data_IF_608096330812
#
_entry.id   IF_608096330812
#
_cell.length_a   1.000
_cell.length_b   1.000
_cell.length_c   1.000
_cell.angle_alpha   90.00
_cell.angle_beta   90.00
_cell.angle_gamma   90.00
#
_symmetry.space_group_name_H-M   'P 1'
#
loop_
_entity.id
_entity.type
_entity.pdbx_description
1 polymer ?
#
# COMPACT_ATOMS: atom_id res chain seq x y z
N UNK A 1 34.53 -13.40 46.55
CA UNK A 1 34.76 -11.83 46.73
C UNK A 1 33.39 -11.43 47.04
N UNK A 2 32.90 -10.88 47.47
CA UNK A 2 31.63 -9.99 47.36
C UNK A 2 31.89 -8.29 47.15
N UNK A 3 31.53 -8.04 46.35
CA UNK A 3 31.80 -6.21 45.60
C UNK A 3 31.01 -5.68 46.69
N UNK A 4 31.85 -4.55 47.61
CA UNK A 4 31.01 -3.61 48.52
C UNK A 4 29.85 -3.20 47.60
N UNK A 5 29.09 -3.19 48.81
CA UNK A 5 27.60 -2.82 47.91
C UNK A 5 27.13 -0.89 47.64
N UNK A 6 28.15 -0.35 47.26
CA UNK A 6 27.82 1.23 47.25
C UNK A 6 28.81 1.11 45.53
N UNK A 7 29.88 -0.07 45.30
CA UNK A 7 30.02 -0.59 44.02
C UNK A 7 29.53 -0.95 43.32
N UNK A 8 28.36 -2.09 43.75
CA UNK A 8 27.67 -2.62 42.60
C UNK A 8 26.40 -1.78 42.31
N UNK A 9 25.68 -0.71 43.12
CA UNK A 9 24.84 0.06 42.75
C UNK A 9 25.75 1.31 42.05
N UNK A 10 26.56 1.81 42.17
CA UNK A 10 27.88 2.21 41.06
C UNK A 10 27.57 2.01 39.19
N UNK A 11 28.01 0.53 39.52
CA UNK A 11 27.86 -0.51 38.51
C UNK A 11 26.13 -0.26 37.67
N UNK A 12 25.44 -0.73 38.69
CA UNK A 12 24.18 -0.56 38.28
C UNK A 12 23.55 0.37 37.57
N UNK A 13 23.64 1.50 38.17
CA UNK A 13 23.45 2.98 37.98
C UNK A 13 24.01 3.57 36.73
N UNK A 14 25.58 2.78 35.91
CA UNK A 14 26.09 3.13 35.39
C UNK A 14 25.74 1.94 33.60
N UNK A 15 25.12 0.73 33.68
CA UNK A 15 24.53 0.00 33.21
C UNK A 15 23.06 0.43 32.36
N UNK A 16 22.32 1.02 33.36
CA UNK A 16 21.35 2.22 33.21
C UNK A 16 20.96 2.79 32.18
N UNK A 17 21.69 3.63 32.90
CA UNK A 17 22.35 5.35 32.40
C UNK A 17 22.76 4.80 30.83
N UNK A 18 24.01 4.32 30.39
CA UNK A 18 24.47 3.46 29.63
C UNK A 18 23.43 2.75 28.12
N UNK A 19 22.61 1.90 29.35
CA UNK A 19 21.19 1.08 28.23
C UNK A 19 20.51 2.03 27.87
N UNK A 20 20.06 2.97 28.57
CA UNK A 20 19.18 4.46 28.05
C UNK A 20 19.73 4.63 27.31
N UNK A 21 20.75 5.48 27.42
CA UNK A 21 21.70 6.52 26.25
C UNK A 21 21.87 5.68 24.95
N UNK A 22 21.89 4.48 25.24
CA UNK A 22 22.01 3.07 23.59
C UNK A 22 21.19 3.54 23.41
N UNK A 23 20.10 2.76 24.00
CA UNK A 23 18.19 2.74 23.70
C UNK A 23 17.98 4.14 22.70
N UNK A 24 18.24 5.32 23.01
CA UNK A 24 18.19 6.58 22.67
C UNK A 24 18.25 7.00 21.62
N UNK A 25 19.89 6.87 21.10
CA UNK A 25 20.39 6.78 20.69
C UNK A 25 20.16 5.94 19.03
N UNK A 26 19.58 4.48 19.72
CA UNK A 26 18.83 3.63 18.30
C UNK A 26 17.88 4.29 18.11
N UNK A 27 16.70 4.64 19.15
CA UNK A 27 15.47 5.15 18.17
C UNK A 27 16.12 6.28 17.74
N UNK A 28 16.73 7.49 17.68
CA UNK A 28 16.84 8.80 17.45
C UNK A 28 17.51 8.19 15.89
N UNK A 29 18.20 7.42 15.50
CA UNK A 29 18.50 6.69 14.42
C UNK A 29 17.89 6.46 13.78
N UNK A 30 17.24 5.31 14.24
CA UNK A 30 15.98 4.57 13.13
C UNK A 30 14.93 5.55 12.76
N UNK A 31 14.53 6.41 13.69
CA UNK A 31 13.49 8.04 13.37
C UNK A 31 14.43 8.45 11.89
N UNK A 32 15.41 9.07 12.31
CA UNK A 32 16.26 9.99 11.30
C UNK A 32 16.58 8.61 10.03
N UNK A 33 16.12 7.18 9.86
CA UNK A 33 16.69 6.62 8.93
C UNK A 33 15.20 6.34 8.13
N UNK A 34 14.10 6.22 8.79
CA UNK A 34 12.63 5.97 8.12
C UNK A 34 11.98 7.53 7.90
N UNK A 35 12.53 8.34 8.54
CA UNK A 35 11.77 9.90 7.79
C UNK A 35 12.68 10.44 6.42
N UNK A 36 13.77 9.18 6.10
CA UNK A 36 14.56 9.51 5.39
C UNK A 36 14.32 8.98 4.03
N UNK A 37 13.97 7.38 4.34
CA UNK A 37 13.38 6.62 3.46
C UNK A 37 11.89 6.45 2.89
N UNK A 38 11.18 7.14 3.86
CA UNK A 38 10.12 7.76 3.25
C UNK A 38 10.05 8.76 2.58
N UNK A 39 10.93 9.85 2.58
CA UNK A 39 10.93 11.13 2.18
C UNK A 39 11.44 10.28 0.71
N UNK A 40 12.03 9.53 -0.24
CA UNK A 40 12.66 8.33 -0.89
C UNK A 40 12.13 7.91 -1.67
N UNK A 41 11.11 6.89 -0.63
CA UNK A 41 9.70 5.78 -1.63
C UNK A 41 8.64 6.93 -1.60
N UNK A 42 8.74 7.90 -1.33
CA UNK A 42 7.92 9.19 -1.48
C UNK A 42 7.98 9.86 -2.78
N UNK A 43 9.05 10.18 -2.78
CA UNK A 43 9.72 11.30 -4.01
C UNK A 43 8.91 11.52 -5.54
N UNK A 44 8.60 10.22 -5.97
CA UNK A 44 7.59 10.11 -7.17
C UNK A 44 6.16 10.55 -7.03
N UNK A 45 5.57 10.24 -5.95
CA UNK A 45 4.60 10.73 -5.88
C UNK A 45 3.96 11.72 -6.07
N UNK A 46 2.85 12.02 -7.15
CA UNK A 46 1.80 12.83 -7.62
C UNK A 46 0.97 13.86 -6.33
N UNK A 47 0.97 13.04 -5.05
CA UNK A 47 0.53 13.33 -4.14
C UNK A 47 1.19 13.64 -2.76
N UNK A 48 1.46 14.59 -1.97
CA UNK A 48 1.86 14.39 -0.76
C UNK A 48 0.98 13.25 0.41
N UNK A 49 2.23 12.75 1.16
CA UNK A 49 1.76 11.56 2.37
C UNK A 49 0.68 12.26 2.69
N UNK A 50 0.20 13.22 3.44
CA UNK A 50 -0.90 13.13 3.47
C UNK A 50 -2.18 13.02 2.82
N UNK A 51 -2.58 12.71 1.71
CA UNK A 51 -3.14 12.96 0.27
C UNK A 51 -3.54 11.46 0.35
N UNK A 52 -2.32 10.17 0.61
CA UNK A 52 -2.42 8.72 0.45
C UNK A 52 -3.31 8.46 1.07
N UNK A 53 -4.00 6.97 0.34
CA UNK A 53 -4.83 6.51 1.17
C UNK A 53 -4.56 5.00 0.96
N UNK A 54 -4.53 4.05 1.81
CA UNK A 54 -4.52 2.42 1.49
C UNK A 54 -6.17 2.04 1.63
N UNK A 55 -6.03 0.26 1.63
CA UNK A 55 -7.16 -0.02 1.75
C UNK A 55 -7.08 -0.73 3.62
N UNK A 56 -8.02 -0.35 4.36
CA UNK A 56 -7.97 -1.26 5.70
C UNK A 56 -7.74 -2.96 5.51
N UNK A 57 -8.21 -3.06 4.39
CA UNK A 57 -7.78 -4.98 4.40
C UNK A 57 -6.06 -5.27 4.32
N UNK A 58 -5.11 -4.19 3.99
CA UNK A 58 -3.89 -4.20 3.98
C UNK A 58 -2.62 -3.97 5.40
N UNK A 59 -3.52 -3.65 6.25
CA UNK A 59 -2.68 -3.79 7.43
C UNK A 59 -2.94 -4.55 8.03
N UNK A 60 -2.95 -5.95 7.88
CA UNK A 60 -2.98 -6.71 8.81
C UNK A 60 -1.20 -7.48 8.87
N UNK A 61 -1.06 -7.78 10.38
CA UNK A 61 0.13 -8.42 10.06
C UNK A 61 0.43 -9.92 9.90
N UNK A 62 1.47 -9.78 9.24
CA UNK A 62 1.58 -11.53 8.62
C UNK A 62 1.62 -11.51 7.18
N UNK A 63 0.53 -10.85 6.51
CA UNK A 63 0.06 -11.34 4.79
C UNK A 63 1.31 -9.97 3.94
N UNK A 64 1.80 -10.85 2.95
CA UNK A 64 3.20 -10.32 2.16
C UNK A 64 1.95 -9.70 1.18
N UNK A 65 1.68 -8.09 1.47
CA UNK A 65 1.08 -6.95 0.57
C UNK A 65 2.92 -6.87 0.27
N UNK A 66 2.57 -6.55 -0.90
CA UNK A 66 3.65 -5.24 -1.84
C UNK A 66 2.73 -4.28 -2.52
N UNK A 67 3.75 -3.09 -2.22
CA UNK A 67 3.24 -1.98 -2.71
C UNK A 67 4.33 -1.04 -3.69
N UNK A 68 3.89 -0.31 -4.47
CA UNK A 68 4.53 0.44 -5.67
C UNK A 68 4.23 1.68 -5.74
N UNK A 69 5.13 2.53 -5.73
CA UNK A 69 4.52 4.00 -5.55
C UNK A 69 5.38 4.99 -6.84
N UNK A 70 4.56 5.52 -8.24
CA UNK A 70 5.41 6.23 -9.23
C UNK A 70 4.45 7.29 -8.93
N UNK A 71 5.22 8.02 -10.05
CA UNK A 71 4.47 8.99 -10.97
C UNK A 71 2.86 8.71 -11.10
N UNK A 72 2.12 7.90 -11.61
CA UNK A 72 0.67 7.86 -11.89
C UNK A 72 0.16 7.23 -10.83
N UNK A 73 1.17 7.49 -9.53
CA UNK A 73 -0.11 6.85 -8.45
C UNK A 73 0.54 6.15 -7.49
N UNK A 74 -0.07 5.47 -6.38
CA UNK A 74 -0.01 4.07 -5.81
C UNK A 74 -0.97 3.06 -6.17
N UNK A 75 -0.25 1.78 -6.15
CA UNK A 75 -0.19 0.42 -6.31
C UNK A 75 -0.04 -0.48 -5.37
N UNK A 76 -0.84 -1.11 -4.77
CA UNK A 76 -1.06 -2.21 -3.52
C UNK A 76 -1.72 -3.29 -4.09
N UNK A 77 -0.67 -4.54 -4.14
CA UNK A 77 -1.19 -5.96 -4.89
C UNK A 77 -1.11 -6.75 -2.75
N UNK A 78 -2.47 -7.19 -2.83
CA UNK A 78 -2.83 -7.85 -1.86
C UNK A 78 -4.29 -9.17 -1.81
N UNK A 79 -4.37 -10.06 -0.61
CA UNK A 79 -5.63 -10.83 -1.17
C UNK A 79 -6.62 -10.23 -0.14
N UNK A 80 -7.47 -10.09 -0.97
CA UNK A 80 -8.94 -9.63 -0.43
C UNK A 80 -9.57 -10.49 -0.03
N UNK A 81 -10.58 -10.87 0.93
CA UNK A 81 -11.43 -11.23 1.55
C UNK A 81 -12.88 -11.29 0.94
N UNK A 82 -13.33 -12.31 0.49
CA UNK A 82 -14.51 -12.15 -0.93
C UNK A 82 -15.45 -12.95 0.20
N UNK A 83 -15.56 -13.15 1.57
CA UNK A 83 -16.20 -13.95 2.21
C UNK A 83 -16.09 -15.11 2.57
N UNK A 84 -16.99 -16.23 3.36
CA UNK A 84 -16.96 -17.35 3.46
C UNK A 84 -15.45 -18.02 3.62
N UNK A 85 -14.38 -17.81 3.98
CA UNK A 85 -12.51 -18.08 4.17
C UNK A 85 -12.10 -17.93 2.91
N UNK A 86 -12.87 -17.70 1.59
CA UNK A 86 -12.33 -17.44 0.27
C UNK A 86 -11.55 -16.00 0.43
N UNK A 87 -10.77 -15.71 -0.27
CA UNK A 87 -9.45 -14.63 -0.45
C UNK A 87 -9.23 -14.86 -2.23
N UNK A 88 -9.40 -13.36 -2.62
CA UNK A 88 -8.63 -13.67 -4.33
C UNK A 88 -7.65 -12.47 -4.32
N UNK A 89 -6.65 -12.29 -5.55
CA UNK A 89 -5.43 -11.65 -4.92
C UNK A 89 -6.15 -10.23 -5.96
N UNK A 90 -5.54 -9.28 -5.26
CA UNK A 90 -6.28 -7.92 -6.13
C UNK A 90 -4.92 -7.04 -6.10
N UNK A 91 -5.24 -6.06 -6.83
CA UNK A 91 -4.14 -4.64 -7.08
C UNK A 91 -5.50 -3.86 -6.67
N UNK A 92 -4.82 -2.88 -5.52
CA UNK A 92 -5.62 -1.46 -5.27
C UNK A 92 -5.00 -0.44 -5.59
N UNK A 93 -5.47 0.60 -6.37
CA UNK A 93 -4.41 1.61 -6.82
C UNK A 93 -5.61 3.41 -6.87
N UNK A 94 -4.56 3.49 -6.07
CA UNK A 94 -4.82 5.08 -6.42
C UNK A 94 -3.79 6.11 -7.19
N UNK A 95 -4.73 6.71 -7.95
CA UNK A 95 -4.29 6.97 -9.79
C UNK A 95 -4.28 8.19 -9.83
N UNK A 96 -3.57 9.18 -10.68
CA UNK A 96 -4.23 10.40 -11.60
C UNK A 96 -4.78 10.16 -12.78
N UNK A 97 -6.11 10.57 -12.99
CA UNK A 97 -6.89 10.12 -13.90
C UNK A 97 -6.23 10.48 -15.40
N UNK A 98 -6.25 9.95 -16.36
CA UNK A 98 -6.21 10.00 -17.93
C UNK A 98 -7.40 11.42 -18.08
N UNK A 99 -6.58 12.01 -18.84
CA UNK A 99 -7.64 13.27 -19.49
C UNK A 99 -8.65 12.91 -20.68
N UNK A 100 -9.61 12.87 -20.20
CA UNK A 100 -10.78 12.75 -21.67
C UNK A 100 -11.44 11.53 -21.27
N UNK A 101 -10.69 10.46 -20.47
CA UNK A 101 -11.84 9.13 -19.99
C UNK A 101 -11.71 9.22 -18.48
N UNK A 102 -10.97 9.65 -17.46
CA UNK A 102 -11.09 9.59 -16.10
C UNK A 102 -10.29 8.23 -15.83
N UNK A 103 -10.21 7.53 -16.50
CA UNK A 103 -9.32 6.32 -15.91
C UNK A 103 -7.97 6.60 -15.43
N UNK A 104 -7.45 5.01 -14.94
CA UNK A 104 -6.03 5.01 -15.25
C UNK A 104 -4.75 5.17 -16.00
N UNK A 105 -4.11 4.93 -16.47
CA UNK A 105 -2.70 4.36 -17.38
C UNK A 105 -3.13 3.61 -18.23
N UNK A 106 -3.38 3.27 -19.45
CA UNK A 106 -3.76 2.08 -19.79
C UNK A 106 -4.61 1.43 -19.91
N UNK A 107 -6.11 2.33 -19.34
CA UNK A 107 -7.12 1.70 -19.38
C UNK A 107 -8.05 2.27 -20.53
N UNK A 108 -8.23 1.49 -21.81
CA UNK A 108 -8.78 2.20 -23.30
C UNK A 108 -9.79 0.88 -23.25
N UNK A 109 -11.21 2.02 -23.45
CA UNK A 109 -12.41 1.10 -23.49
C UNK A 109 -12.75 1.32 -24.87
N UNK A 110 -11.82 1.06 -25.58
CA UNK A 110 -12.25 1.49 -27.22
C UNK A 110 -10.96 0.10 -27.73
N UNK A 111 -10.95 -0.68 -26.91
CA UNK A 111 -9.19 -1.41 -27.62
C UNK A 111 -9.70 -2.86 -28.08
N UNK A 112 -8.81 -3.78 -28.86
CA UNK A 112 -9.57 -4.77 -29.13
C UNK A 112 -9.27 -5.68 -27.97
N UNK A 113 -8.69 -5.66 -27.25
CA UNK A 113 -8.78 -6.21 -25.89
C UNK A 113 -10.66 -6.69 -25.33
N UNK A 114 -10.83 -7.31 -25.28
CA UNK A 114 -12.46 -7.43 -25.07
C UNK A 114 -12.54 -7.07 -23.70
N UNK A 115 -12.55 -5.74 -23.60
CA UNK A 115 -13.00 -5.32 -22.05
C UNK A 115 -14.48 -4.19 -22.50
N UNK A 116 -15.01 -5.15 -21.05
CA UNK A 116 -16.69 -4.40 -21.20
C UNK A 116 -16.50 -3.37 -20.19
N UNK A 117 -16.87 -2.06 -20.24
CA UNK A 117 -17.03 -0.84 -19.51
C UNK A 117 -18.05 -0.79 -18.83
N UNK A 118 -19.07 -0.51 -18.28
CA UNK A 118 -20.05 -0.83 -17.25
C UNK A 118 -20.54 0.35 -16.33
N UNK A 119 -21.10 1.59 -16.77
CA UNK A 119 -20.97 3.27 -16.17
C UNK A 119 -22.01 2.68 -15.09
N UNK A 120 -21.98 2.44 -13.58
CA UNK A 120 -22.56 2.31 -12.71
C UNK A 120 -23.08 3.35 -11.99
N UNK A 121 -22.89 4.96 -12.72
CA UNK A 121 -23.30 5.76 -12.05
C UNK A 121 -22.39 6.44 -10.70
N UNK A 122 -22.43 7.59 -10.50
CA UNK A 122 -21.86 8.22 -9.26
C UNK A 122 -20.07 8.50 -9.44
N UNK A 123 -19.72 8.40 -10.41
CA UNK A 123 -18.16 8.13 -11.20
C UNK A 123 -17.71 6.94 -11.06
N UNK A 124 -18.42 5.61 -10.81
CA UNK A 124 -18.04 4.29 -10.97
C UNK A 124 -17.83 3.39 -12.34
N UNK A 125 -17.40 2.95 -12.74
CA UNK A 125 -16.86 2.27 -13.73
C UNK A 125 -16.36 0.30 -13.64
N UNK A 126 -17.44 -0.19 -13.94
CA UNK A 126 -16.89 -1.69 -13.71
C UNK A 126 -16.37 -1.82 -15.14
N UNK A 127 -15.22 -2.58 -15.08
CA UNK A 127 -14.62 -2.80 -16.16
C UNK A 127 -14.10 -4.37 -15.85
N UNK A 128 -14.43 -5.15 -17.15
CA UNK A 128 -14.68 -6.78 -17.00
C UNK A 128 -13.61 -7.13 -18.46
N UNK A 129 -12.47 -7.25 -18.09
CA UNK A 129 -11.36 -7.89 -19.23
C UNK A 129 -11.41 -9.23 -19.20
N UNK A 130 -12.19 -10.10 -20.53
CA UNK A 130 -12.12 -10.85 -21.13
C UNK A 130 -10.66 -11.61 -21.77
N UNK A 131 -10.65 -13.10 -21.46
CA UNK A 131 -9.44 -13.48 -21.38
C UNK A 131 -9.05 -13.65 -22.96
N UNK A 132 -7.99 -12.84 -23.50
CA UNK A 132 -7.05 -12.93 -24.98
C UNK A 132 -6.05 -13.76 -24.98
N UNK A 133 -5.30 -13.88 -26.31
CA UNK A 133 -3.93 -14.37 -27.02
C UNK A 133 -2.59 -13.83 -25.77
N UNK A 134 -2.92 -12.36 -25.46
CA UNK A 134 -1.98 -11.32 -24.70
C UNK A 134 -2.59 -10.58 -23.24
N UNK A 135 -3.70 -11.31 -23.14
CA UNK A 135 -4.38 -10.48 -21.67
C UNK A 135 -4.92 -11.77 -20.78
N UNK A 136 -4.61 -11.71 -19.50
CA UNK A 136 -5.47 -12.36 -18.84
C UNK A 136 -6.70 -11.76 -18.18
N UNK A 137 -7.82 -12.32 -18.35
CA UNK A 137 -9.36 -11.92 -17.34
C UNK A 137 -8.94 -11.38 -16.21
N UNK A 138 -9.56 -10.31 -15.98
CA UNK A 138 -9.00 -9.80 -14.95
C UNK A 138 -11.12 -9.28 -14.69
N UNK A 139 -11.50 -8.78 -13.51
CA UNK A 139 -12.55 -7.82 -12.89
C UNK A 139 -12.23 -6.02 -12.53
N UNK A 140 -12.04 -5.03 -12.79
CA UNK A 140 -11.80 -4.12 -11.71
C UNK A 140 -13.12 -3.54 -11.72
N UNK A 141 -13.19 -2.36 -10.69
CA UNK A 141 -13.72 -1.31 -10.49
C UNK A 141 -13.05 -0.49 -10.23
N UNK A 142 -13.44 0.91 -10.95
CA UNK A 142 -12.70 2.04 -10.71
C UNK A 142 -13.71 3.21 -9.59
N UNK A 143 -13.34 4.42 -9.18
CA UNK A 143 -13.99 5.20 -8.98
C UNK A 143 -13.25 6.48 -9.37
N UNK A 144 -13.85 7.30 -9.98
CA UNK A 144 -12.93 8.30 -10.44
C UNK A 144 -13.64 9.73 -9.81
N UNK A 145 -12.79 10.12 -9.35
CA UNK A 145 -13.25 11.66 -8.44
C UNK A 145 -12.11 12.69 -8.70
N UNK A 146 -12.54 13.97 -9.08
CA UNK A 146 -11.98 15.11 -10.08
C UNK A 146 -10.46 15.18 -10.57
N UNK A 147 -9.65 14.77 -9.02
CA UNK A 147 -8.65 14.73 -9.22
C UNK A 147 -7.81 13.84 -8.68
N UNK A 148 -8.38 12.35 -8.73
CA UNK A 148 -7.84 10.93 -8.43
C UNK A 148 -8.90 9.56 -8.57
N UNK A 149 -8.31 8.50 -9.07
CA UNK A 149 -9.10 7.51 -9.31
C UNK A 149 -8.46 6.64 -8.63
N UNK A 150 -9.53 5.97 -7.71
CA UNK A 150 -9.27 4.57 -6.80
C UNK A 150 -9.98 3.26 -7.95
N UNK A 151 -8.75 2.23 -7.88
CA UNK A 151 -8.89 0.96 -8.41
C UNK A 151 -8.93 -0.40 -7.38
N UNK A 152 -9.85 -1.01 -7.79
CA UNK A 152 -9.17 -2.65 -7.13
C UNK A 152 -10.03 -3.26 -8.37
N UNK A 153 -8.78 -4.42 -8.47
CA UNK A 153 -8.77 -4.96 -9.91
C UNK A 153 -8.29 -6.44 -9.27
N UNK A 154 -9.23 -7.35 -9.90
CA UNK A 154 -8.79 -9.17 -9.15
C UNK A 154 -7.91 -9.27 -10.10
N UNK A 155 -6.97 -9.77 -10.09
CA UNK A 155 -6.07 -10.32 -10.33
C UNK A 155 -6.46 -11.85 -10.89
N UNK A 156 -6.60 -12.02 -12.02
CA UNK A 156 -7.45 -13.63 -13.11
C UNK A 156 -8.40 -13.64 -12.92
N UNK A 157 -9.22 -14.59 -13.28
CA UNK A 157 -10.77 -15.16 -13.70
C UNK A 157 -11.79 -15.10 -12.59
N UNK A 158 -11.29 -15.46 -11.61
CA UNK A 158 -12.31 -15.42 -10.06
C UNK A 158 -13.34 -14.01 -9.80
N UNK A 159 -14.42 -14.56 -10.61
CA UNK A 159 -15.56 -14.01 -10.02
C UNK A 159 -15.63 -13.25 -8.22
N UNK A 160 -16.02 -12.15 -8.44
CA UNK A 160 -16.70 -11.25 -7.16
C UNK A 160 -17.33 -10.09 -7.49
N UNK A 161 -18.39 -9.97 -6.33
CA UNK A 161 -19.36 -9.49 -6.91
C UNK A 161 -19.36 -7.97 -6.06
N UNK A 162 -19.71 -6.98 -7.15
CA UNK A 162 -19.11 -5.31 -7.74
C UNK A 162 -19.28 -5.27 -6.18
N UNK A 163 -20.52 -5.60 -5.16
CA UNK A 163 -20.56 -5.05 -3.39
C UNK A 163 -19.43 -5.35 -2.99
N UNK A 164 -18.47 -6.02 -2.86
CA UNK A 164 -17.47 -6.44 -2.07
C UNK A 164 -16.03 -5.33 -2.81
N UNK A 165 -15.78 -5.37 -4.02
CA UNK A 165 -15.30 -4.24 -4.85
C UNK A 165 -15.31 -3.34 -4.34
N UNK A 166 -16.70 -2.70 -4.33
CA UNK A 166 -17.32 -1.54 -3.62
C UNK A 166 -16.95 -0.87 -2.39
N UNK A 167 -16.76 -2.19 -1.12
CA UNK A 167 -16.70 -2.31 0.16
C UNK A 167 -14.59 -2.37 -0.23
N UNK A 168 -14.26 -2.79 -0.88
CA UNK A 168 -12.56 -2.59 -0.96
C UNK A 168 -11.93 -1.19 -1.21
N UNK A 169 -12.87 -0.30 -2.28
CA UNK A 169 -12.69 1.29 -2.59
C UNK A 169 -12.94 2.01 -1.58
N UNK A 170 -14.05 1.70 -0.66
CA UNK A 170 -14.54 2.31 0.23
C UNK A 170 -13.70 2.47 1.50
N UNK A 171 -13.20 1.06 2.03
CA UNK A 171 -12.92 0.67 3.43
C UNK A 171 -11.31 1.34 3.21
N UNK A 172 -10.60 2.50 3.14
CA UNK A 172 -9.50 2.90 2.78
C UNK A 172 -9.81 4.11 4.15
N UNK A 173 -8.23 3.91 4.34
CA UNK A 173 -7.73 5.51 5.68
C UNK A 173 -6.15 5.65 5.01
N UNK A 174 -6.19 7.19 5.89
CA UNK A 174 -5.00 7.71 5.80
C UNK A 174 -3.83 6.66 6.33
N UNK A 175 -2.92 6.28 5.60
CA UNK A 175 -1.66 5.86 6.25
C UNK A 175 -1.05 6.54 7.10
N UNK A 176 -0.35 5.31 8.23
CA UNK A 176 0.59 6.00 9.20
C UNK A 176 2.32 6.13 8.39
N UNK A 177 3.09 7.36 9.10
CA UNK A 177 4.34 6.83 8.45
C UNK A 177 4.90 5.06 8.75
N UNK A 178 4.89 4.50 9.89
CA UNK A 178 5.26 3.19 9.64
C UNK A 178 4.24 1.85 8.78
N UNK A 179 2.92 2.24 8.44
CA UNK A 179 2.11 1.54 7.26
C UNK A 179 2.70 1.86 6.12
N UNK A 180 3.06 2.97 5.84
CA UNK A 180 3.69 2.77 4.54
C UNK A 180 4.89 2.65 4.71
N UNK A 181 6.09 2.50 5.11
CA UNK A 181 7.23 2.69 5.48
C UNK A 181 7.56 0.62 5.18
N UNK A 182 6.40 -0.14 5.95
CA UNK A 182 5.89 -1.60 5.61
C UNK A 182 5.54 -1.80 4.74
N UNK A 183 4.82 -0.90 4.07
CA UNK A 183 4.05 -1.61 2.69
C UNK A 183 5.69 -1.28 1.31
N UNK A 184 5.79 -0.25 1.60
CA UNK A 184 6.97 0.27 0.63
C UNK A 184 8.31 -0.50 0.33
N UNK A 185 8.68 -1.10 1.88
CA UNK A 185 10.10 -1.45 1.75
C UNK A 185 9.45 -3.09 1.80
N UNK A 186 9.89 -3.52 0.44
CA UNK A 186 9.54 -4.45 -0.18
C UNK A 186 10.70 -5.55 0.56
N UNK A 187 10.68 -6.79 0.58
CA UNK A 187 11.75 -8.04 1.41
C UNK A 187 13.12 -7.29 0.27
N UNK A 188 14.19 -7.34 0.99
CA UNK A 188 15.06 -6.79 0.23
C UNK A 188 15.67 -5.50 -0.06
N UNK A 189 14.77 -4.75 0.46
CA UNK A 189 15.04 -2.94 0.36
C UNK A 189 16.23 -2.64 0.90
N UNK A 190 17.37 -2.38 0.34
CA UNK A 190 18.57 -1.69 1.12
C UNK A 190 18.87 -0.27 0.11
N UNK A 191 19.68 -0.17 1.26
CA UNK A 191 20.15 1.77 1.32
C UNK A 191 21.43 1.52 1.60
N UNK A 192 21.98 2.42 1.16
CA UNK A 192 23.57 2.55 1.34
C UNK A 192 24.41 2.58 3.06
N UNK A 193 23.14 2.06 3.79
CA UNK A 193 23.14 2.50 5.55
C UNK A 193 22.85 1.04 5.76
N UNK A 194 22.23 0.29 5.00
CA UNK A 194 22.00 -1.26 5.46
C UNK A 194 22.99 -2.19 5.58
#
# INVERSE_FOLDING_TARGET
>A
MRLPRRLTLVVLALLVLGGAGYAGLRTAYHRAKDERDLIDLTRQSPWPREQLLIPDAVARPGKRNVAWLHRGGLEIAYDLDVGHGRTVPVVWGLHVPQPGTGLPEGVDCGSPLLRTCTDLGGGETLIVTRRTDNSDPSTGLYRTDANRSRAVEVQGPDPVEVDVLRAALDRVHRPTDAELLELLRHDGYQTDWS
#
